data_IF_695557756100
#
_entry.id   IF_695557756100
#
_cell.length_a   1.000
_cell.length_b   1.000
_cell.length_c   1.000
_cell.angle_alpha   90.00
_cell.angle_beta   90.00
_cell.angle_gamma   90.00
#
_symmetry.space_group_name_H-M   'P 1'
#
loop_
_entity.id
_entity.type
_entity.pdbx_description
1 polymer ?
#
# COMPACT_ATOMS: atom_id res chain seq x y z
N UNK A 1 -2.76 26.24 -13.43
CA UNK A 1 -3.72 25.53 -12.41
C UNK A 1 -3.08 24.72 -12.10
N UNK A 2 -2.86 25.02 -10.57
CA UNK A 2 -2.10 23.51 -10.05
C UNK A 2 -2.33 22.18 -10.38
N UNK A 3 -1.09 21.24 -10.38
CA UNK A 3 -0.94 19.95 -10.50
C UNK A 3 -2.37 19.35 -9.82
N UNK A 4 -2.71 19.47 -8.48
CA UNK A 4 -4.10 18.50 -8.16
C UNK A 4 -4.85 19.02 -8.14
N UNK A 5 -5.17 20.04 -8.70
CA UNK A 5 -6.67 20.70 -9.24
C UNK A 5 -6.72 19.92 -10.89
N UNK A 6 -5.66 19.64 -11.72
CA UNK A 6 -5.71 19.36 -12.69
C UNK A 6 -6.41 17.60 -12.52
N UNK A 7 -5.69 16.96 -11.98
CA UNK A 7 -5.53 15.69 -11.68
C UNK A 7 -7.21 15.19 -10.92
N UNK A 8 -7.61 16.41 -10.11
CA UNK A 8 -9.11 15.78 -9.73
C UNK A 8 -10.28 16.01 -10.91
N UNK A 9 -10.01 17.35 -11.51
CA UNK A 9 -10.66 17.45 -12.90
C UNK A 9 -11.19 16.06 -13.83
N UNK A 10 -9.78 15.60 -13.40
CA UNK A 10 -9.44 13.96 -14.83
C UNK A 10 -10.46 13.35 -14.41
N UNK A 11 -10.49 13.22 -12.77
CA UNK A 11 -11.05 11.78 -12.06
C UNK A 11 -12.87 12.17 -11.88
N UNK A 12 -13.25 13.58 -11.96
CA UNK A 12 -14.44 13.92 -11.54
C UNK A 12 -15.35 13.68 -13.24
N UNK A 13 -14.28 14.33 -14.25
CA UNK A 13 -14.97 14.03 -15.83
C UNK A 13 -14.98 12.23 -15.64
N UNK A 14 -14.09 11.44 -15.45
CA UNK A 14 -14.19 9.98 -14.91
C UNK A 14 -15.68 9.68 -14.64
N UNK A 15 -15.95 10.13 -13.61
CA UNK A 15 -17.20 9.91 -12.56
C UNK A 15 -18.17 10.64 -13.62
N UNK A 16 -18.91 11.63 -13.74
CA UNK A 16 -19.80 12.11 -14.77
C UNK A 16 -19.76 11.55 -15.75
N UNK A 17 -18.94 11.10 -16.69
CA UNK A 17 -18.96 10.13 -17.66
C UNK A 17 -19.50 8.91 -17.19
N UNK A 18 -19.26 7.88 -16.11
CA UNK A 18 -19.59 6.69 -15.65
C UNK A 18 -21.17 6.94 -14.90
N UNK A 19 -21.76 8.33 -14.23
CA UNK A 19 -22.63 7.97 -13.88
C UNK A 19 -23.74 8.73 -15.17
N UNK A 20 -23.22 9.44 -15.84
CA UNK A 20 -24.42 9.27 -17.97
C UNK A 20 -24.35 8.39 -17.84
N UNK A 21 -24.23 7.02 -18.10
CA UNK A 21 -24.00 5.89 -18.66
C UNK A 21 -25.09 4.82 -17.76
N UNK A 22 -25.17 5.38 -16.29
CA UNK A 22 -26.31 4.56 -15.52
C UNK A 22 -27.45 5.13 -15.72
N UNK A 23 -27.23 7.02 -15.77
CA UNK A 23 -28.72 7.67 -15.15
C UNK A 23 -29.73 7.22 -16.68
N UNK A 24 -30.94 7.39 -16.28
CA UNK A 24 -31.77 7.68 -17.58
C UNK A 24 -31.76 8.94 -18.46
N UNK A 25 -31.79 8.89 -19.58
CA UNK A 25 -31.26 9.91 -20.58
C UNK A 25 -32.37 11.27 -20.66
N UNK A 26 -32.99 11.65 -19.73
CA UNK A 26 -33.37 12.75 -18.97
C UNK A 26 -32.70 13.86 -18.05
N UNK A 27 -31.68 12.97 -17.24
CA UNK A 27 -30.28 13.37 -16.41
C UNK A 27 -29.34 13.59 -17.19
N UNK A 28 -28.97 15.19 -17.01
CA UNK A 28 -27.48 14.99 -18.06
C UNK A 28 -26.64 15.76 -16.76
N UNK A 29 -26.39 14.83 -15.93
CA UNK A 29 -25.07 15.33 -15.21
C UNK A 29 -23.93 16.54 -16.19
N UNK A 30 -23.93 17.36 -14.96
CA UNK A 30 -22.98 18.84 -15.77
C UNK A 30 -22.15 18.94 -14.39
N UNK A 31 -21.21 19.44 -15.16
CA UNK A 31 -19.84 20.40 -13.76
C UNK A 31 -20.43 20.89 -13.15
N UNK A 32 -20.43 21.74 -11.90
CA UNK A 32 -21.09 22.72 -11.46
C UNK A 32 -20.35 24.45 -11.18
N UNK A 33 -19.48 24.16 -12.20
CA UNK A 33 -18.58 24.91 -13.16
C UNK A 33 -18.79 25.59 -14.48
N UNK A 34 -19.80 24.67 -15.16
CA UNK A 34 -20.02 24.52 -16.58
C UNK A 34 -21.42 25.54 -16.57
N UNK A 35 -22.24 25.33 -15.10
CA UNK A 35 -23.93 26.03 -15.29
C UNK A 35 -23.66 27.11 -14.25
N UNK A 36 -24.76 28.21 -14.54
CA UNK A 36 -25.09 29.02 -13.45
C UNK A 36 -26.23 28.99 -12.40
N UNK A 37 -24.89 29.06 -11.29
CA UNK A 37 -25.49 28.36 -10.04
C UNK A 37 -25.52 29.69 -8.71
N UNK A 38 -26.17 29.90 -7.95
CA UNK A 38 -26.69 31.36 -6.70
C UNK A 38 -25.64 30.36 -5.60
N UNK A 39 -25.04 31.68 -4.83
CA UNK A 39 -24.07 31.59 -4.10
C UNK A 39 -24.41 30.76 -3.28
N UNK A 40 -25.65 30.26 -2.56
CA UNK A 40 -26.12 29.38 -1.63
C UNK A 40 -25.76 27.88 -2.08
N UNK A 41 -25.93 27.91 -3.54
CA UNK A 41 -25.70 26.38 -4.19
C UNK A 41 -24.26 26.15 -3.62
N UNK A 42 -23.03 26.92 -2.86
CA UNK A 42 -21.77 26.79 -2.60
C UNK A 42 -21.49 26.22 -1.34
N UNK A 43 -22.63 26.62 -0.64
CA UNK A 43 -23.05 25.83 0.86
C UNK A 43 -23.58 24.51 0.55
N UNK A 44 -24.49 24.49 -0.10
CA UNK A 44 -24.77 23.41 -0.48
C UNK A 44 -24.03 22.15 -1.02
N UNK A 45 -23.21 22.55 -1.94
CA UNK A 45 -21.89 21.52 -2.51
C UNK A 45 -21.14 21.17 -0.77
N UNK A 46 -20.88 22.40 -0.78
CA UNK A 46 -19.97 22.23 0.37
C UNK A 46 -20.10 21.52 1.58
N UNK A 47 -21.41 21.59 1.96
CA UNK A 47 -21.98 20.21 3.34
C UNK A 47 -22.06 18.88 2.52
N UNK A 48 -22.45 18.97 1.33
CA UNK A 48 -22.77 17.56 0.66
C UNK A 48 -21.46 16.81 0.61
N UNK A 49 -20.31 17.29 -0.28
CA UNK A 49 -18.81 17.07 -0.40
C UNK A 49 -18.93 16.84 0.79
N UNK A 50 -18.62 17.18 2.04
CA UNK A 50 -17.70 16.97 3.86
C UNK A 50 -18.57 15.78 3.78
N UNK A 51 -20.09 15.73 3.98
CA UNK A 51 -20.79 14.70 4.63
C UNK A 51 -20.64 13.52 3.62
N UNK A 52 -20.61 13.11 2.25
CA UNK A 52 -20.04 12.16 1.76
C UNK A 52 -18.95 11.65 2.07
N UNK A 53 -17.56 12.77 2.29
CA UNK A 53 -16.72 12.58 2.43
C UNK A 53 -16.33 11.75 3.98
N UNK A 54 -16.56 12.30 4.89
CA UNK A 54 -16.78 11.50 5.88
C UNK A 54 -17.36 10.38 6.48
N UNK A 55 -18.78 10.05 5.25
CA UNK A 55 -19.25 8.76 5.18
C UNK A 55 -18.29 8.09 4.36
N UNK A 56 -17.47 8.13 3.58
CA UNK A 56 -16.63 7.43 2.78
C UNK A 56 -15.63 7.11 3.84
N UNK A 57 -15.04 7.78 4.59
CA UNK A 57 -13.95 7.70 5.44
C UNK A 57 -14.55 6.62 6.48
N UNK A 58 -15.53 6.82 6.92
CA UNK A 58 -16.10 5.81 8.13
C UNK A 58 -16.31 4.45 7.56
N UNK A 59 -16.95 4.05 5.97
CA UNK A 59 -16.94 2.90 5.65
C UNK A 59 -16.19 2.31 5.43
N UNK A 60 -14.65 3.13 5.21
CA UNK A 60 -13.38 2.46 4.63
C UNK A 60 -12.85 2.30 5.92
N UNK A 61 -13.19 3.11 7.27
CA UNK A 61 -12.43 2.17 8.70
C UNK A 61 -13.18 1.07 8.78
N UNK A 62 -14.34 1.29 8.34
CA UNK A 62 -15.52 -0.22 9.44
C UNK A 62 -15.14 -1.27 8.63
N UNK A 63 -14.88 -1.49 6.98
CA UNK A 63 -14.42 -2.17 6.15
C UNK A 63 -13.05 -2.76 6.44
N UNK A 64 -12.04 -1.40 6.89
CA UNK A 64 -10.80 -2.07 6.84
C UNK A 64 -10.57 -2.79 8.66
N UNK A 65 -11.48 -2.40 9.58
CA UNK A 65 -11.38 -2.82 10.99
C UNK A 65 -12.49 -3.49 10.92
N UNK A 66 -13.30 -4.46 10.21
CA UNK A 66 -14.40 -5.55 10.75
C UNK A 66 -15.36 -4.65 11.25
N UNK A 67 -15.60 -3.70 11.06
CA UNK A 67 -17.49 -2.88 11.80
C UNK A 67 -16.82 -2.17 12.67
N UNK A 68 -16.02 -0.95 12.65
CA UNK A 68 -15.43 -0.27 13.69
C UNK A 68 -16.01 0.31 14.23
N UNK A 69 -17.27 1.11 13.49
CA UNK A 69 -18.35 1.77 13.94
C UNK A 69 -19.26 0.87 14.76
N UNK A 70 -19.75 -0.12 14.68
CA UNK A 70 -20.76 -0.49 15.03
C UNK A 70 -19.79 -1.20 16.93
N UNK A 71 -18.88 -1.56 16.42
CA UNK A 71 -17.66 -1.91 17.88
C UNK A 71 -17.80 -0.60 19.09
N UNK A 72 -17.09 1.01 18.13
CA UNK A 72 -17.16 2.23 18.66
C UNK A 72 -18.60 2.68 19.63
N UNK A 73 -19.61 2.45 19.17
CA UNK A 73 -20.88 2.56 19.44
C UNK A 73 -21.48 1.74 20.95
N UNK A 74 -20.70 0.50 20.83
CA UNK A 74 -20.82 -0.49 22.17
C UNK A 74 -20.33 -0.23 23.17
N UNK A 75 -18.98 0.77 23.11
CA UNK A 75 -18.38 1.41 24.48
C UNK A 75 -18.68 2.13 25.11
N UNK A 76 -17.91 2.73 26.03
CA UNK A 76 -18.35 3.47 27.28
C UNK A 76 -17.89 5.00 26.29
N UNK A 77 -19.44 5.81 26.45
CA UNK A 77 -19.57 7.35 25.64
C UNK A 77 -18.07 8.14 26.47
N UNK A 78 -17.73 8.18 27.57
CA UNK A 78 -16.93 8.57 28.22
C UNK A 78 -15.19 8.75 27.87
N UNK A 79 -14.74 7.67 27.14
CA UNK A 79 -13.64 7.02 26.64
C UNK A 79 -13.23 7.41 25.31
N UNK A 80 -12.12 8.48 24.77
CA UNK A 80 -11.72 8.30 23.72
C UNK A 80 -11.09 7.57 22.77
N UNK A 81 -10.99 7.08 22.16
CA UNK A 81 -10.38 6.20 21.11
C UNK A 81 -9.50 6.45 19.98
N UNK A 82 -8.20 5.74 20.25
CA UNK A 82 -7.66 5.80 19.31
C UNK A 82 -6.82 4.88 18.21
N UNK A 83 -6.69 4.70 17.43
CA UNK A 83 -6.03 3.02 16.61
C UNK A 83 -4.71 3.71 16.41
N UNK A 84 -4.21 2.99 16.96
CA UNK A 84 -2.63 2.72 17.64
C UNK A 84 -2.75 1.34 15.83
N UNK A 85 -1.34 1.36 14.96
CA UNK A 85 -0.82 0.63 14.38
C UNK A 85 0.68 0.34 14.53
N UNK A 86 0.99 -0.82 14.81
CA UNK A 86 2.39 -1.14 15.07
C UNK A 86 2.70 -2.40 14.38
N UNK A 87 4.11 -2.45 13.70
CA UNK A 87 4.49 -3.41 13.08
C UNK A 87 5.84 -4.04 13.61
N UNK A 88 6.37 -5.29 13.05
CA UNK A 88 7.55 -5.96 13.39
C UNK A 88 8.38 -6.45 12.93
N UNK A 89 9.50 -5.98 11.88
CA UNK A 89 10.30 -6.87 11.01
C UNK A 89 11.23 -7.73 11.66
N UNK A 90 11.47 -8.87 11.53
CA UNK A 90 12.37 -10.18 12.05
C UNK A 90 13.00 -10.40 10.51
N UNK A 91 14.58 -10.76 10.76
CA UNK A 91 14.88 -11.60 9.54
C UNK A 91 16.07 -12.39 10.16
N UNK A 92 15.65 -13.53 10.07
CA UNK A 92 16.54 -14.53 10.37
C UNK A 92 17.25 -15.47 9.57
N UNK A 93 18.61 -16.20 10.23
CA UNK A 93 19.27 -17.16 9.02
C UNK A 93 18.34 -18.27 9.09
N UNK A 94 18.12 -18.90 7.89
CA UNK A 94 17.42 -20.54 7.86
C UNK A 94 18.66 -21.38 7.75
N UNK A 95 19.07 -21.43 6.66
CA UNK A 95 20.13 -22.19 6.05
C UNK A 95 20.85 -22.21 4.82
N UNK A 96 21.99 -23.20 5.03
CA UNK A 96 22.88 -23.01 3.64
C UNK A 96 22.71 -24.08 2.64
N UNK A 97 22.81 -24.01 1.57
CA UNK A 97 22.45 -24.67 0.50
C UNK A 97 22.87 -24.47 -0.59
N UNK A 98 22.99 -26.03 -2.04
CA UNK A 98 23.96 -25.45 -2.86
C UNK A 98 23.20 -25.75 -3.74
N UNK A 99 22.79 -24.70 -4.84
CA UNK A 99 22.17 -24.57 -6.31
C UNK A 99 23.12 -24.90 -7.18
N UNK A 100 22.84 -25.89 -7.98
CA UNK A 100 23.46 -26.33 -8.96
C UNK A 100 23.06 -25.57 -10.34
N UNK A 101 23.97 -25.52 -11.18
CA UNK A 101 23.57 -24.60 -12.12
C UNK A 101 23.95 -25.13 -13.74
N UNK A 102 23.55 -25.87 -14.53
CA UNK A 102 24.44 -26.32 -16.01
C UNK A 102 24.68 -25.44 -16.42
N UNK A 103 26.00 -25.32 -16.92
CA UNK A 103 26.30 -24.28 -18.22
C UNK A 103 26.21 -24.54 -19.38
N UNK A 104 26.35 -23.91 -20.76
CA UNK A 104 25.74 -24.56 -21.77
C UNK A 104 27.20 -25.58 -22.13
N UNK A 105 26.53 -26.57 -22.99
CA UNK A 105 27.30 -28.00 -23.28
C UNK A 105 28.21 -27.54 -24.32
N UNK A 106 29.46 -27.60 -23.80
CA UNK A 106 30.43 -27.43 -25.43
C UNK A 106 31.41 -28.64 -26.05
N UNK A 107 30.70 -28.76 -27.11
CA UNK A 107 31.21 -30.38 -27.95
C UNK A 107 32.56 -29.93 -28.35
N UNK A 108 33.74 -31.04 -27.95
CA UNK A 108 35.09 -30.97 -28.22
C UNK A 108 35.22 -32.40 -29.23
N UNK A 109 35.75 -32.11 -30.61
CA UNK A 109 36.41 -33.19 -31.26
C UNK A 109 37.97 -33.70 -31.09
N UNK A 110 38.02 -34.52 -30.30
CA UNK A 110 39.36 -35.01 -30.48
C UNK A 110 39.24 -36.30 -31.43
N UNK A 111 40.71 -35.57 -32.41
CA UNK A 111 40.92 -36.25 -33.26
C UNK A 111 42.42 -37.43 -32.87
N UNK A 112 42.28 -38.55 -32.56
CA UNK A 112 43.14 -39.68 -32.13
C UNK A 112 43.73 -39.93 -33.79
N UNK A 113 45.51 -39.47 -33.97
CA UNK A 113 45.84 -40.16 -34.61
C UNK A 113 46.63 -41.43 -34.18
N UNK A 114 46.28 -42.29 -34.38
CA UNK A 114 46.97 -43.65 -34.45
C UNK A 114 48.16 -44.23 -35.49
N UNK A 115 49.46 -44.01 -35.07
CA UNK A 115 50.32 -43.87 -35.62
C UNK A 115 50.78 -45.69 -35.58
N UNK A 116 50.23 -45.76 -36.57
CA UNK A 116 50.35 -47.64 -36.71
C UNK A 116 50.28 -47.63 -38.15
N UNK A 117 51.36 -47.88 -38.96
CA UNK A 117 51.15 -49.03 -40.41
C UNK A 117 50.07 -49.07 -41.03
N UNK A 118 51.06 -48.83 -42.51
CA UNK A 118 50.99 -48.97 -44.07
C UNK A 118 49.45 -49.27 -44.25
N UNK A 119 48.41 -48.51 -45.03
CA UNK A 119 47.29 -48.82 -45.56
C UNK A 119 45.91 -48.03 -44.77
N UNK A 120 45.68 -46.63 -45.18
CA UNK A 120 44.64 -45.72 -45.11
C UNK A 120 44.49 -45.13 -43.32
N UNK A 121 44.74 -44.05 -43.68
CA UNK A 121 44.44 -42.87 -42.50
C UNK A 121 42.84 -43.03 -42.53
N UNK A 122 42.25 -43.61 -41.43
CA UNK A 122 40.90 -43.56 -40.98
C UNK A 122 41.55 -42.47 -39.62
N UNK A 123 41.03 -41.22 -39.65
CA UNK A 123 40.91 -40.55 -38.27
C UNK A 123 39.55 -40.82 -37.68
N UNK A 124 39.50 -41.53 -36.64
CA UNK A 124 38.41 -41.30 -35.80
C UNK A 124 37.75 -40.48 -35.04
N UNK A 125 37.22 -39.58 -35.45
CA UNK A 125 36.61 -38.41 -34.98
C UNK A 125 35.79 -38.94 -33.57
N UNK A 126 36.08 -38.41 -32.47
CA UNK A 126 35.28 -39.00 -30.90
C UNK A 126 34.53 -37.29 -30.74
N UNK A 127 33.52 -37.15 -31.25
CA UNK A 127 32.84 -36.03 -30.32
C UNK A 127 32.71 -36.02 -29.08
N UNK A 128 33.14 -35.31 -28.15
CA UNK A 128 33.05 -35.02 -26.79
C UNK A 128 32.21 -34.16 -25.86
N UNK A 129 31.07 -34.45 -25.48
CA UNK A 129 30.13 -33.32 -25.23
C UNK A 129 30.41 -33.07 -23.70
N UNK A 130 31.24 -32.14 -23.04
CA UNK A 130 31.37 -31.70 -22.22
C UNK A 130 30.43 -30.27 -20.75
N UNK A 131 29.82 -30.92 -20.19
CA UNK A 131 28.67 -30.00 -19.62
C UNK A 131 29.57 -29.41 -18.62
N UNK A 132 29.27 -28.15 -18.60
CA UNK A 132 30.30 -27.44 -17.35
C UNK A 132 28.99 -27.20 -16.16
N UNK A 133 29.04 -27.83 -15.34
CA UNK A 133 28.42 -27.82 -14.13
C UNK A 133 28.98 -27.03 -12.79
N UNK A 134 28.01 -25.77 -12.46
CA UNK A 134 28.75 -24.91 -11.15
C UNK A 134 27.66 -25.15 -10.18
N UNK A 135 28.47 -25.00 -9.42
CA UNK A 135 27.76 -25.26 -7.85
C UNK A 135 27.82 -24.18 -7.16
N UNK A 136 27.15 -23.11 -7.05
CA UNK A 136 26.51 -21.71 -6.08
C UNK A 136 25.96 -21.85 -4.71
N UNK A 137 26.86 -21.93 -3.46
CA UNK A 137 26.56 -21.71 -2.57
C UNK A 137 25.38 -20.87 -2.19
N UNK A 138 24.13 -20.92 -1.40
CA UNK A 138 23.06 -20.13 -1.14
C UNK A 138 22.88 -20.29 0.17
N UNK A 139 22.94 -18.74 0.72
CA UNK A 139 22.33 -18.79 1.89
C UNK A 139 21.01 -17.92 2.33
N UNK A 140 20.37 -18.92 2.96
CA UNK A 140 18.35 -18.69 3.22
C UNK A 140 18.15 -18.06 4.22
N UNK A 141 17.41 -16.91 4.07
CA UNK A 141 17.27 -16.12 4.87
C UNK A 141 15.50 -16.07 5.08
N UNK A 142 14.95 -15.87 6.50
CA UNK A 142 13.58 -15.83 6.54
C UNK A 142 13.49 -14.43 6.94
N UNK A 143 12.25 -13.72 6.19
CA UNK A 143 11.91 -12.44 6.34
C UNK A 143 10.46 -12.18 6.72
N UNK A 144 10.46 -11.74 8.41
CA UNK A 144 9.19 -12.36 8.76
C UNK A 144 8.58 -10.49 8.91
N UNK A 145 7.20 -10.64 8.44
CA UNK A 145 7.03 -8.62 8.79
C UNK A 145 5.74 -9.46 9.60
N UNK A 146 5.34 -9.08 11.10
CA UNK A 146 4.03 -8.64 11.28
C UNK A 146 3.75 -7.54 11.86
N UNK A 147 2.79 -7.52 11.69
CA UNK A 147 1.68 -5.98 11.99
C UNK A 147 0.35 -6.06 12.85
N UNK A 148 -0.19 -4.77 13.47
CA UNK A 148 -1.13 -5.41 13.93
C UNK A 148 -1.99 -3.73 14.24
N UNK A 149 -3.40 -3.84 14.23
CA UNK A 149 -4.19 -2.41 14.07
C UNK A 149 -4.90 -2.63 15.37
N UNK A 150 -4.58 -1.85 16.42
CA UNK A 150 -5.50 -1.93 17.49
C UNK A 150 -6.03 -0.66 18.30
N UNK A 151 -7.10 -0.93 19.03
CA UNK A 151 -8.06 0.28 19.81
C UNK A 151 -7.65 0.35 20.80
N UNK A 152 -7.43 1.53 21.38
CA UNK A 152 -6.53 1.81 22.43
C UNK A 152 -7.40 3.05 22.99
N UNK A 153 -7.23 3.25 24.73
CA UNK A 153 -7.93 4.25 25.18
C UNK A 153 -7.27 5.17 25.62
N UNK A 154 -7.06 6.36 24.86
CA UNK A 154 -6.42 7.58 25.04
C UNK A 154 -5.64 8.37 25.99
N UNK A 155 -6.05 7.97 27.18
CA UNK A 155 -5.86 8.37 28.27
C UNK A 155 -4.76 7.62 29.13
N UNK A 156 -5.55 6.20 29.15
CA UNK A 156 -4.38 5.19 29.95
C UNK A 156 -3.30 4.49 28.75
N UNK A 157 -3.36 4.54 27.51
CA UNK A 157 -2.97 3.65 26.41
C UNK A 157 -3.01 2.56 26.58
N UNK A 158 -4.16 1.82 27.03
CA UNK A 158 -4.32 0.56 27.26
C UNK A 158 -4.84 0.22 26.20
N UNK A 159 -4.58 -1.15 25.87
CA UNK A 159 -5.24 -1.66 24.98
C UNK A 159 -6.54 -2.11 25.27
N UNK A 160 -7.52 -1.95 24.14
CA UNK A 160 -9.07 -2.19 24.64
C UNK A 160 -9.09 -3.08 23.58
N UNK A 161 -8.63 -3.71 22.22
CA UNK A 161 -9.04 -4.65 21.65
C UNK A 161 -7.99 -4.57 20.57
N UNK A 162 -7.66 -6.02 19.89
CA UNK A 162 -6.93 -6.15 18.67
C UNK A 162 -7.96 -6.07 17.44
N UNK A 163 -7.89 -4.92 16.53
CA UNK A 163 -8.77 -4.67 15.34
C UNK A 163 -7.96 -6.05 14.22
N UNK A 164 -6.66 -6.13 13.85
CA UNK A 164 -6.18 -6.24 12.75
C UNK A 164 -5.31 -6.84 13.65
N UNK A 165 -4.52 -8.05 13.15
CA UNK A 165 -3.26 -8.83 13.35
C UNK A 165 -2.90 -9.83 12.05
N UNK A 166 -1.73 -9.73 11.60
CA UNK A 166 -1.48 -10.10 10.18
C UNK A 166 0.24 -10.55 10.12
N UNK A 167 0.31 -12.29 9.94
CA UNK A 167 2.20 -11.70 10.32
C UNK A 167 2.53 -12.26 8.36
N UNK A 168 3.05 -12.24 7.80
CA UNK A 168 3.65 -12.34 6.44
C UNK A 168 5.22 -13.08 7.06
N UNK A 169 5.73 -14.04 5.66
CA UNK A 169 6.97 -14.83 5.45
C UNK A 169 7.44 -14.93 4.38
N UNK A 170 8.49 -14.51 4.12
CA UNK A 170 9.20 -15.28 2.82
C UNK A 170 10.54 -15.10 3.28
N UNK A 171 10.76 -16.23 2.39
CA UNK A 171 12.43 -16.80 1.99
C UNK A 171 13.21 -15.73 1.47
N UNK A 172 14.46 -15.21 1.27
CA UNK A 172 15.37 -14.36 0.85
C UNK A 172 16.81 -15.27 0.76
N UNK A 173 17.26 -15.79 -0.67
CA UNK A 173 18.70 -16.46 -0.96
C UNK A 173 19.27 -15.60 -1.11
N UNK A 174 20.69 -15.64 -0.58
CA UNK A 174 22.04 -14.94 -0.85
C UNK A 174 23.27 -15.63 -1.32
N UNK A 175 24.10 -15.05 -1.89
CA UNK A 175 25.29 -15.90 -2.40
C UNK A 175 26.49 -15.77 -1.66
N UNK A 176 26.84 -14.81 -0.78
CA UNK A 176 27.46 -14.64 -0.23
C UNK A 176 27.14 -14.67 1.47
N UNK A 177 28.55 -15.28 2.16
CA UNK A 177 28.14 -16.04 3.94
C UNK A 177 27.40 -14.69 4.63
N UNK A 178 28.52 -13.66 4.36
CA UNK A 178 28.14 -12.43 5.34
C UNK A 178 27.61 -11.56 4.39
N UNK A 179 26.77 -11.71 3.00
CA UNK A 179 25.92 -10.40 2.83
C UNK A 179 24.34 -10.63 3.39
N UNK A 180 24.16 -10.13 4.60
CA UNK A 180 22.72 -9.89 4.75
C UNK A 180 21.89 -9.16 4.47
N UNK A 181 20.56 -9.74 3.94
CA UNK A 181 19.98 -9.21 2.54
C UNK A 181 19.45 -7.97 3.57
N UNK A 182 18.95 -7.86 5.05
CA UNK A 182 18.48 -7.23 5.97
C UNK A 182 19.10 -7.31 7.58
N UNK A 183 19.49 -6.11 7.62
CA UNK A 183 20.26 -5.36 9.39
C UNK A 183 19.35 -6.68 10.42
N UNK A 184 20.38 -7.50 10.97
CA UNK A 184 20.15 -8.64 11.78
C UNK A 184 19.41 -8.14 12.89
N UNK A 185 18.35 -7.63 13.05
CA UNK A 185 17.64 -6.69 13.94
C UNK A 185 15.99 -7.16 13.90
N UNK A 186 15.34 -7.60 15.16
CA UNK A 186 14.20 -7.34 14.77
C UNK A 186 14.04 -6.07 15.19
N UNK A 187 13.43 -5.79 14.45
CA UNK A 187 12.57 -3.94 14.45
C UNK A 187 11.69 -4.01 14.19
N UNK A 188 10.74 -2.77 15.44
CA UNK A 188 9.76 -2.56 16.09
C UNK A 188 9.75 -0.93 14.82
N UNK A 189 8.54 -0.52 14.24
CA UNK A 189 8.04 0.66 13.96
C UNK A 189 7.85 1.23 15.38
N UNK A 190 7.99 2.83 15.09
CA UNK A 190 7.39 3.81 16.16
C UNK A 190 5.48 3.30 16.17
N UNK A 191 5.12 3.65 16.93
CA UNK A 191 3.89 3.14 16.95
C UNK A 191 3.00 4.40 16.24
N UNK A 192 2.20 4.13 15.21
CA UNK A 192 1.31 4.93 14.48
C UNK A 192 0.09 5.16 15.38
N UNK A 193 -0.67 6.81 15.59
CA UNK A 193 -2.10 6.72 16.10
C UNK A 193 -2.90 7.89 15.07
N UNK A 194 -3.68 6.98 15.58
CA UNK A 194 -5.21 7.98 14.54
C UNK A 194 -6.28 8.04 15.63
N UNK A 195 -6.41 9.60 16.31
CA UNK A 195 -7.49 9.92 16.84
C UNK A 195 -9.37 9.48 16.00
N UNK A 196 -9.82 8.83 16.76
CA UNK A 196 -10.71 8.29 16.41
C UNK A 196 -12.49 9.48 16.50
N UNK A 197 -11.96 10.07 17.56
CA UNK A 197 -12.88 11.12 17.61
C UNK A 197 -12.96 12.42 16.91
N UNK A 198 -11.48 12.39 16.48
CA UNK A 198 -11.74 13.33 15.34
C UNK A 198 -12.35 13.32 14.31
N UNK A 199 -13.14 11.99 13.83
CA UNK A 199 -13.99 12.09 12.74
C UNK A 199 -15.38 11.90 13.22
N UNK A 200 -15.81 11.19 14.54
CA UNK A 200 -17.14 11.22 14.44
C UNK A 200 -17.29 12.42 14.81
N UNK A 201 -16.48 13.35 15.87
CA UNK A 201 -17.44 14.75 15.95
C UNK A 201 -17.10 15.85 14.78
N UNK A 202 -16.81 15.72 13.76
CA UNK A 202 -16.49 16.49 12.73
C UNK A 202 -18.17 16.86 12.39
N UNK A 203 -18.27 18.80 12.09
CA UNK A 203 -19.13 19.17 11.44
C UNK A 203 -19.67 18.59 9.77
N UNK A 204 -21.06 17.99 10.24
CA UNK A 204 -21.24 17.43 8.57
C UNK A 204 -21.85 18.91 7.20
N UNK A 205 -21.62 19.76 7.97
CA UNK A 205 -22.91 21.63 7.47
C UNK A 205 -22.45 22.06 8.04
N UNK A 206 -22.16 23.15 7.58
CA UNK A 206 -21.91 24.83 8.11
C UNK A 206 -22.84 25.52 8.44
N UNK A 207 -22.93 26.00 9.86
CA UNK A 207 -23.92 26.58 10.29
C UNK A 207 -24.12 28.19 9.90
N UNK A 208 -24.91 28.31 9.27
CA UNK A 208 -24.98 29.58 8.61
C UNK A 208 -25.91 30.39 9.53
N UNK A 209 -26.09 30.29 10.49
CA UNK A 209 -27.22 31.34 11.72
C UNK A 209 -25.65 31.99 12.26
N UNK A 210 -24.77 31.80 12.08
CA UNK A 210 -23.76 32.43 13.17
C UNK A 210 -23.23 33.84 12.74
N UNK A 211 -22.55 34.66 12.93
CA UNK A 211 -22.65 35.86 12.56
C UNK A 211 -20.97 35.88 12.34
N UNK A 212 -20.14 35.08 12.77
CA UNK A 212 -18.86 34.66 12.26
C UNK A 212 -19.22 33.65 10.85
N UNK A 213 -20.29 32.99 10.31
CA UNK A 213 -20.37 32.67 8.92
C UNK A 213 -19.68 33.47 8.14
N UNK A 214 -18.38 32.33 7.13
CA UNK A 214 -18.02 33.35 6.01
C UNK A 214 -18.24 32.28 4.60
N UNK A 215 -17.80 32.65 3.71
CA UNK A 215 -17.40 32.36 2.42
C UNK A 215 -17.57 30.51 2.81
N UNK A 216 -18.01 29.55 1.98
CA UNK A 216 -17.95 28.10 2.38
C UNK A 216 -16.58 27.48 2.89
N UNK A 217 -15.50 27.72 1.66
CA UNK A 217 -13.99 27.50 2.63
C UNK A 217 -13.69 27.92 3.75
N UNK A 218 -13.78 29.24 3.87
CA UNK A 218 -13.22 29.81 5.16
C UNK A 218 -14.15 29.50 6.68
N UNK A 219 -14.88 29.04 6.54
CA UNK A 219 -15.77 28.56 7.72
C UNK A 219 -14.95 27.71 8.60
N UNK A 220 -14.61 27.73 10.04
CA UNK A 220 -13.59 26.89 10.65
C UNK A 220 -14.11 25.14 10.87
N UNK A 221 -15.57 25.18 10.34
CA UNK A 221 -15.57 23.62 10.06
C UNK A 221 -15.60 23.23 8.65
N UNK A 222 -15.00 23.81 7.87
CA UNK A 222 -14.48 23.22 6.75
C UNK A 222 -12.93 22.81 7.04
N UNK A 223 -12.46 23.83 7.60
CA UNK A 223 -10.44 23.65 8.34
C UNK A 223 -10.77 22.47 9.19
N UNK A 224 -11.42 22.56 10.11
CA UNK A 224 -11.56 21.10 11.30
C UNK A 224 -11.58 19.87 10.12
N UNK A 225 -12.68 19.50 9.43
CA UNK A 225 -12.74 18.68 8.48
C UNK A 225 -11.54 18.06 7.47
N UNK A 226 -10.53 19.16 6.85
CA UNK A 226 -9.63 19.25 6.30
C UNK A 226 -8.32 18.69 7.05
N UNK A 227 -8.37 19.22 8.41
CA UNK A 227 -7.53 18.84 9.10
C UNK A 227 -7.51 17.99 9.69
N UNK A 228 -8.64 16.96 10.02
CA UNK A 228 -8.85 15.68 10.12
C UNK A 228 -8.73 14.57 8.83
N UNK A 229 -8.90 15.02 7.90
CA UNK A 229 -8.21 14.37 6.50
C UNK A 229 -7.33 14.61 6.16
N UNK A 230 -6.22 15.44 6.63
CA UNK A 230 -4.93 15.37 6.28
C UNK A 230 -3.98 14.68 7.32
N UNK A 231 -4.48 14.30 8.45
CA UNK A 231 -3.97 13.58 9.73
C UNK A 231 -4.67 12.08 9.21
N UNK A 232 -5.61 11.53 8.61
CA UNK A 232 -5.67 10.28 7.65
C UNK A 232 -4.95 10.13 7.04
N UNK A 233 -4.58 11.23 6.19
CA UNK A 233 -4.09 11.05 5.07
C UNK A 233 -2.50 10.36 5.51
N UNK A 234 -2.21 11.45 6.71
CA UNK A 234 -0.53 11.06 7.10
C UNK A 234 -0.71 9.77 7.60
N UNK A 235 -1.87 9.41 8.12
CA UNK A 235 -1.50 8.22 8.64
C UNK A 235 -1.35 6.77 8.37
N UNK A 236 -2.38 6.89 6.85
CA UNK A 236 -2.37 5.67 6.31
C UNK A 236 -1.38 5.75 5.29
N UNK A 237 -0.37 6.92 4.97
CA UNK A 237 0.57 6.96 3.95
C UNK A 237 1.56 6.49 4.95
N UNK A 238 1.95 6.40 6.17
CA UNK A 238 2.84 5.61 7.28
C UNK A 238 2.38 4.10 7.46
N UNK A 239 1.27 3.79 7.44
CA UNK A 239 1.05 2.78 7.37
C UNK A 239 1.49 2.37 6.12
N UNK A 240 1.14 2.29 4.73
CA UNK A 240 1.59 2.13 3.63
C UNK A 240 2.48 2.25 3.66
N UNK A 241 3.60 3.12 4.09
CA UNK A 241 4.98 3.29 3.85
C UNK A 241 5.76 1.73 4.49
N UNK A 242 5.08 1.59 5.76
CA UNK A 242 5.60 0.25 6.14
C UNK A 242 5.53 -1.12 5.60
N UNK A 243 4.08 -1.14 5.14
CA UNK A 243 4.05 -2.32 4.58
C UNK A 243 4.50 -2.79 3.02
N UNK A 244 4.78 -1.29 2.30
CA UNK A 244 4.97 -1.75 1.01
C UNK A 244 6.53 -1.82 0.53
N UNK A 245 7.83 -0.89 1.58
CA UNK A 245 8.65 -0.68 2.09
C UNK A 245 9.34 -2.50 2.07
N UNK A 246 8.64 -3.21 3.54
CA UNK A 246 8.72 -4.38 3.46
C UNK A 246 8.43 -5.41 2.33
N UNK A 247 7.36 -5.30 1.40
CA UNK A 247 6.83 -5.49 0.28
C UNK A 247 8.12 -5.67 -0.40
N UNK A 248 8.84 -4.17 -1.41
CA UNK A 248 9.65 -3.66 -2.64
C UNK A 248 11.32 -3.88 -2.36
N UNK A 249 12.24 -4.92 -1.50
CA UNK A 249 13.63 -4.68 -0.47
C UNK A 249 14.25 -5.48 -1.66
N UNK A 250 13.39 -6.45 -2.77
CA UNK A 250 14.36 -6.87 -3.24
C UNK A 250 13.54 -7.98 -4.97
N UNK A 251 12.75 -7.18 -5.24
CA UNK A 251 12.19 -7.11 -6.74
C UNK A 251 13.45 -6.86 -8.06
N UNK A 252 14.58 -6.89 -7.79
CA UNK A 252 15.90 -6.20 -8.62
C UNK A 252 15.64 -7.76 -9.25
N UNK A 253 14.85 -8.83 -9.89
CA UNK A 253 14.56 -9.90 -10.93
C UNK A 253 13.23 -9.38 -11.09
N UNK A 254 12.29 -9.08 -11.07
CA UNK A 254 11.10 -8.88 -11.44
C UNK A 254 10.24 -7.73 -11.80
N UNK A 255 10.54 -7.13 -13.25
CA UNK A 255 9.47 -6.00 -13.16
C UNK A 255 7.91 -6.71 -13.54
N UNK A 256 7.41 -6.36 -12.66
CA UNK A 256 5.73 -6.66 -12.08
C UNK A 256 5.10 -5.29 -11.99
N UNK A 257 4.60 -5.04 -12.67
CA UNK A 257 3.57 -3.84 -13.27
C UNK A 257 2.71 -4.00 -11.86
N UNK A 258 2.87 -3.51 -10.83
CA UNK A 258 1.80 -3.24 -9.62
C UNK A 258 0.62 -2.13 -10.23
N UNK A 259 -0.69 -2.21 -11.52
CA UNK A 259 -1.21 -1.68 -11.45
C UNK A 259 -2.47 -2.10 -10.45
N UNK A 260 -2.63 -0.60 -10.03
CA UNK A 260 -3.95 -0.50 -9.06
C UNK A 260 -3.33 -0.96 -7.50
N UNK A 261 -2.22 -0.26 -6.73
CA UNK A 261 -2.72 -0.69 -5.12
C UNK A 261 -3.53 0.58 -4.78
N UNK A 262 -4.56 0.30 -4.12
CA UNK A 262 -5.75 1.18 -3.33
C UNK A 262 -5.00 2.03 -2.71
N UNK A 263 -4.68 3.57 -3.12
CA UNK A 263 -3.69 4.65 -3.14
C UNK A 263 -4.65 5.03 -1.68
N UNK A 264 -4.96 5.05 -0.25
CA UNK A 264 -5.93 5.96 0.59
C UNK A 264 -5.51 7.71 0.41
N UNK A 265 -4.55 8.00 -0.07
CA UNK A 265 -4.37 9.16 -0.75
C UNK A 265 -5.07 9.49 -1.47
N UNK A 266 -6.25 9.07 -2.58
CA UNK A 266 -6.95 8.91 -3.17
C UNK A 266 -8.45 9.68 -2.76
N UNK A 267 -8.88 9.30 -1.23
CA UNK A 267 -9.43 9.90 -0.41
C UNK A 267 -9.23 10.94 0.38
N UNK A 268 -7.87 11.42 0.49
CA UNK A 268 -7.75 12.71 1.24
C UNK A 268 -7.55 14.04 0.58
N UNK A 269 -7.97 14.21 -0.87
CA UNK A 269 -8.21 14.81 -1.97
C UNK A 269 -8.94 14.73 -2.57
N UNK A 270 -10.27 15.35 -1.49
CA UNK A 270 -11.28 15.36 -1.78
C UNK A 270 -11.49 17.10 -0.45
#
# INVERSE_FOLDING_TARGET
MPLYELEFRKKLDLVISRVKGMLEQEIRPIRMDEESHQYDDKFALANLTTDLALDTVTTLLDTAFAGLGDRLEKKESNIKYELKFEALELCEYLEERVRTTSGPEVTTSETKNVSGTLFGNQSKTKEVTTQVTTRVPEYVWTHTLTYSAKLVDRKNRSIVETLLSRTRSREISTTVKDHQPKPFARKESAPLYLDLEMIKTLPRSIDRSRDSCKTPRRNQEIDDVFSAFQSLATFTRSVSSIIINNQRSHSTSQKQEVKNFFSPAACCFL
#
